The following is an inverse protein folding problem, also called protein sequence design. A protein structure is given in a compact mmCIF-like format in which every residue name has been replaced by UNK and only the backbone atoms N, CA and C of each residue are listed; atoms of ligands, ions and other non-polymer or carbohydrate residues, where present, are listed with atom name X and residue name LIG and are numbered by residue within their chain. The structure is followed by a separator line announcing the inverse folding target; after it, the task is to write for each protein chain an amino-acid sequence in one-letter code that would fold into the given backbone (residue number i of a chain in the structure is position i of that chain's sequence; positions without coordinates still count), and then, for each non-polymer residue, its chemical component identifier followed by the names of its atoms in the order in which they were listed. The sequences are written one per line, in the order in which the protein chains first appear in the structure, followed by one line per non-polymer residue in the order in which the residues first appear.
data_IF_355400695987
#
_entry.id   IF_355400695987
#
_cell.length_a   1.000
_cell.length_b   1.000
_cell.length_c   1.000
_cell.angle_alpha   90.00
_cell.angle_beta   90.00
_cell.angle_gamma   90.00
#
_symmetry.space_group_name_H-M   'P 1'
#
loop_
_entity.id
_entity.type
_entity.pdbx_description
1 polymer ?
#
# COMPACT_ATOMS: atom_id res chain seq x y z
N UNK A 1 -2.86 -12.68 28.07
CA UNK A 1 -2.47 -11.57 27.42
C UNK A 1 -1.22 -11.85 26.76
N UNK A 2 -1.22 -12.74 25.40
CA UNK A 2 0.09 -12.60 24.73
C UNK A 2 0.42 -11.72 23.95
N UNK A 3 1.32 -10.60 24.58
CA UNK A 3 1.93 -9.15 24.21
C UNK A 3 2.90 -10.24 22.68
N UNK A 4 2.53 -9.80 21.51
CA UNK A 4 3.09 -10.13 20.07
C UNK A 4 4.23 -8.89 20.02
N UNK A 5 5.04 -8.84 20.36
CA UNK A 5 6.09 -7.97 20.56
C UNK A 5 7.56 -9.09 19.36
N UNK A 6 6.51 -8.67 18.09
CA UNK A 6 7.39 -9.35 16.63
C UNK A 6 7.73 -7.94 16.70
N UNK A 7 9.19 -7.97 16.57
CA UNK A 7 10.18 -6.87 16.15
C UNK A 7 9.78 -6.80 14.88
N UNK A 8 8.94 -5.17 14.62
CA UNK A 8 8.69 -5.22 13.17
C UNK A 8 9.83 -4.58 11.73
N UNK A 9 10.48 -5.42 11.56
CA UNK A 9 11.22 -5.33 10.40
C UNK A 9 11.02 -4.33 9.75
N UNK A 10 11.76 -2.98 9.90
CA UNK A 10 11.34 -2.42 8.65
C UNK A 10 11.39 -3.09 6.59
N UNK A 11 10.96 -2.27 5.92
CA UNK A 11 10.48 -3.19 4.82
C UNK A 11 12.10 -3.32 4.33
N UNK A 12 12.54 -3.39 3.37
CA UNK A 12 13.68 -3.80 2.32
C UNK A 12 13.02 -2.96 1.38
N UNK A 13 13.61 -1.55 1.26
CA UNK A 13 13.66 -0.88 -0.46
C UNK A 13 14.42 -1.90 -1.53
N UNK A 14 12.93 -2.17 -2.10
CA UNK A 14 13.46 -3.19 -3.43
C UNK A 14 14.17 -2.61 -4.45
N UNK A 15 15.35 -2.67 -4.56
CA UNK A 15 16.57 -1.93 -5.77
C UNK A 15 15.92 -2.49 -6.87
N UNK A 16 14.36 -3.34 -7.45
CA UNK A 16 14.13 -3.94 -8.39
C UNK A 16 13.44 -2.87 -9.57
N UNK A 17 12.89 -1.92 -9.33
CA UNK A 17 12.50 -0.77 -10.22
C UNK A 17 13.17 0.24 -10.97
N UNK A 18 14.07 -0.35 -11.43
CA UNK A 18 15.10 0.66 -12.69
C UNK A 18 14.34 1.20 -14.18
N UNK A 19 13.14 1.55 -13.50
CA UNK A 19 12.04 2.27 -14.34
C UNK A 19 11.64 3.56 -14.21
N UNK A 20 12.76 4.65 -14.09
CA UNK A 20 12.49 5.96 -14.96
C UNK A 20 11.22 6.63 -14.41
N UNK A 21 10.70 5.90 -13.53
CA UNK A 21 9.67 7.19 -12.67
C UNK A 21 10.03 8.58 -11.74
N UNK A 22 10.87 9.43 -12.19
CA UNK A 22 11.22 10.29 -11.35
C UNK A 22 11.52 9.23 -10.04
N UNK A 23 12.95 9.63 -9.80
CA UNK A 23 13.93 8.66 -8.36
C UNK A 23 12.91 9.48 -7.70
N UNK A 24 12.31 10.76 -7.33
CA UNK A 24 12.07 11.95 -5.89
C UNK A 24 10.67 11.31 -6.15
N UNK A 25 9.83 10.67 -6.90
CA UNK A 25 8.17 10.34 -6.68
C UNK A 25 8.64 8.66 -6.01
N UNK A 26 9.04 7.97 -6.25
CA UNK A 26 9.63 6.71 -5.90
C UNK A 26 9.74 7.18 -4.32
N UNK A 27 10.82 8.16 -4.11
CA UNK A 27 11.66 8.49 -2.65
C UNK A 27 10.68 8.54 -1.68
N UNK A 28 9.50 9.59 -2.26
CA UNK A 28 8.37 10.30 -1.27
C UNK A 28 7.41 8.87 -0.87
N UNK A 29 7.14 8.04 -1.78
CA UNK A 29 5.77 7.04 -2.03
C UNK A 29 6.76 5.96 -0.60
N UNK A 30 8.20 5.82 -0.97
CA UNK A 30 9.10 4.77 0.00
C UNK A 30 8.69 5.83 1.34
N UNK A 31 8.83 7.15 1.79
CA UNK A 31 9.30 7.56 2.77
C UNK A 31 7.83 7.87 3.46
N UNK A 32 6.56 7.68 2.36
CA UNK A 32 5.48 7.62 3.00
C UNK A 32 5.09 5.87 3.67
N UNK A 33 6.04 4.79 2.76
CA UNK A 33 5.82 3.84 3.58
C UNK A 33 6.54 3.40 4.78
N UNK A 34 7.97 4.32 5.36
CA UNK A 34 8.23 3.99 6.46
C UNK A 34 7.74 4.71 7.67
N UNK A 35 7.11 6.01 7.49
CA UNK A 35 5.87 6.30 8.42
C UNK A 35 4.75 5.90 8.58
N UNK A 36 4.20 4.90 7.80
CA UNK A 36 3.18 4.32 7.92
C UNK A 36 3.75 3.04 8.87
N UNK A 37 4.57 2.68 8.29
CA UNK A 37 5.60 1.24 9.55
C UNK A 37 6.01 1.88 10.65
N UNK A 38 5.49 3.20 11.01
CA UNK A 38 6.10 3.14 12.50
C UNK A 38 6.21 2.34 13.68
N UNK A 39 7.24 1.99 14.53
CA UNK A 39 6.94 1.23 15.48
C UNK A 39 5.72 1.42 16.43
N UNK A 40 6.00 2.53 16.96
CA UNK A 40 4.29 2.75 17.98
C UNK A 40 3.20 3.54 16.96
N UNK A 41 2.30 2.52 17.60
CA UNK A 41 1.00 3.06 16.82
C UNK A 41 1.18 4.64 16.60
N UNK A 42 0.80 5.45 17.97
CA UNK A 42 0.61 6.91 18.24
C UNK A 42 1.41 7.66 16.76
N UNK A 43 2.51 6.96 16.27
CA UNK A 43 3.43 7.45 15.21
C UNK A 43 3.08 7.06 13.54
N UNK A 44 2.10 6.56 13.69
CA UNK A 44 1.64 6.21 12.41
C UNK A 44 0.82 7.04 11.31
N UNK A 45 0.79 7.27 10.62
CA UNK A 45 -0.17 8.65 9.40
C UNK A 45 -1.53 7.60 9.48
N UNK A 46 -2.56 8.55 10.28
CA UNK A 46 -3.89 7.97 9.48
C UNK A 46 -4.56 8.01 8.37
N UNK A 47 -5.46 7.14 7.75
CA UNK A 47 -5.62 6.88 6.93
C UNK A 47 -6.07 8.20 5.70
N UNK A 48 -6.95 8.94 6.29
CA UNK A 48 -6.52 10.32 5.85
C UNK A 48 -5.35 11.17 5.30
N UNK A 49 -4.59 11.09 6.29
CA UNK A 49 -3.30 11.82 5.69
C UNK A 49 -2.78 10.82 4.50
N UNK A 50 -2.58 9.08 4.95
CA UNK A 50 -2.13 8.49 3.82
C UNK A 50 -2.49 8.94 2.35
N UNK A 51 -4.17 9.10 2.49
CA UNK A 51 -4.40 9.39 1.30
C UNK A 51 -4.34 10.59 0.43
N UNK A 52 -4.63 12.00 1.37
CA UNK A 52 -3.70 13.15 1.21
C UNK A 52 -2.85 13.30 0.26
N UNK A 53 -1.51 12.62 1.02
CA UNK A 53 -0.08 12.49 0.20
C UNK A 53 -0.01 11.76 -0.81
N UNK A 54 -0.79 10.71 -1.02
CA UNK A 54 -0.36 9.63 -2.28
C UNK A 54 -1.09 10.68 -3.38
N UNK A 55 -2.20 11.75 -2.87
CA UNK A 55 -3.14 12.63 -4.11
C UNK A 55 -2.32 13.52 -4.33
N UNK A 56 -1.11 14.23 -3.09
CA UNK A 56 -0.14 15.43 -3.55
C UNK A 56 0.90 14.58 -4.75
N UNK A 57 1.41 12.85 -3.98
CA UNK A 57 2.59 12.45 -5.09
C UNK A 57 2.38 12.39 -6.27
N UNK A 58 0.55 11.75 -6.38
CA UNK A 58 -0.32 11.71 -7.81
C UNK A 58 0.14 13.15 -8.40
N UNK A 59 -0.46 14.18 -8.24
CA UNK A 59 -0.30 15.78 -8.78
C UNK A 59 0.88 16.27 -9.18
N UNK A 60 1.97 15.43 -8.61
CA UNK A 60 3.22 15.85 -8.47
C UNK A 60 3.94 15.20 -9.67
N UNK A 61 3.83 13.95 -10.33
CA UNK A 61 3.67 13.48 -11.20
C UNK A 61 3.75 13.74 -12.80
N UNK A 62 2.05 14.80 -12.75
CA UNK A 62 1.67 15.09 -14.20
C UNK A 62 2.20 16.31 -14.58
N UNK A 63 3.09 16.61 -14.38
CA UNK A 63 3.82 18.21 -14.31
C UNK A 63 5.26 17.86 -15.30
N UNK A 64 5.81 16.73 -15.40
CA UNK A 64 7.07 16.11 -15.88
C UNK A 64 7.05 14.85 -16.58
N UNK A 65 7.20 15.00 -17.63
CA UNK A 65 7.08 13.65 -18.74
C UNK A 65 5.13 13.29 -18.78
N UNK A 66 5.38 13.57 -20.23
CA UNK A 66 3.91 12.83 -21.01
C UNK A 66 4.92 11.47 -21.41
N UNK A 67 4.81 10.54 -20.45
CA UNK A 67 4.56 9.12 -21.25
C UNK A 67 3.82 8.19 -20.28
N UNK A 68 2.86 8.04 -20.35
CA UNK A 68 1.75 6.99 -19.64
C UNK A 68 2.68 5.33 -19.68
N UNK A 69 2.26 4.94 -18.09
CA UNK A 69 2.76 3.52 -18.20
C UNK A 69 1.36 3.06 -18.18
N UNK A 70 0.48 2.74 -18.87
CA UNK A 70 -0.11 2.37 -19.19
C UNK A 70 -0.30 0.66 -19.57
N UNK A 71 0.86 0.41 -19.64
CA UNK A 71 0.94 -1.00 -20.30
C UNK A 71 1.77 -1.80 -19.85
N UNK A 72 2.20 -1.19 -18.54
CA UNK A 72 3.59 -2.74 -17.80
C UNK A 72 2.61 -2.85 -16.30
N UNK A 73 2.25 -2.67 -16.21
CA UNK A 73 0.58 -3.30 -14.47
C UNK A 73 -0.17 -4.29 -15.32
N UNK A 74 -0.43 -4.64 -16.52
CA UNK A 74 -1.07 -5.45 -16.87
C UNK A 74 -0.80 -6.60 -17.58
N UNK A 75 0.70 -6.77 -17.38
CA UNK A 75 1.40 -8.12 -17.72
C UNK A 75 1.95 -8.84 -16.73
N UNK A 76 1.42 -8.45 -15.39
CA UNK A 76 1.84 -8.88 -14.12
C UNK A 76 0.90 -8.74 -13.25
N UNK A 77 -0.88 -8.63 -13.32
CA UNK A 77 -1.43 -8.62 -12.59
C UNK A 77 -2.84 -9.86 -13.56
N UNK A 78 -3.24 -10.90 -13.04
CA UNK A 78 -3.88 -12.31 -13.63
C UNK A 78 -5.14 -10.96 -13.47
N UNK A 79 -6.27 -11.08 -14.28
CA UNK A 79 -7.49 -10.87 -15.49
C UNK A 79 -8.37 -10.06 -14.20
N UNK A 80 -8.80 -8.97 -14.62
CA UNK A 80 -9.69 -8.14 -13.69
C UNK A 80 -10.61 -9.16 -13.15
N UNK A 81 -11.10 -9.96 -13.13
CA UNK A 81 -11.82 -10.92 -12.53
C UNK A 81 -11.30 -11.50 -11.43
N UNK A 82 -9.59 -11.64 -10.82
CA UNK A 82 -9.08 -11.99 -9.71
C UNK A 82 -8.64 -10.48 -8.56
N UNK A 83 -8.88 -10.09 -9.01
CA UNK A 83 -9.21 -8.81 -7.88
C UNK A 83 -10.03 -8.68 -7.13
N UNK A 84 -11.17 -9.07 -7.94
CA UNK A 84 -12.40 -8.55 -7.31
C UNK A 84 -13.01 -9.93 -6.54
N UNK A 85 -12.12 -11.25 -7.00
CA UNK A 85 -12.41 -12.32 -5.81
C UNK A 85 -11.62 -12.29 -4.90
N UNK A 86 -10.38 -11.89 -4.71
CA UNK A 86 -9.47 -11.14 -3.90
C UNK A 86 -9.95 -10.29 -2.68
N UNK A 87 -11.00 -9.10 -3.20
CA UNK A 87 -11.46 -8.47 -2.93
C UNK A 87 -12.55 -9.06 -2.05
N UNK A 88 -13.40 -9.84 -2.44
CA UNK A 88 -14.91 -10.74 -2.21
C UNK A 88 -14.16 -11.53 -1.02
N UNK A 89 -13.26 -11.92 -1.32
CA UNK A 89 -13.11 -13.46 -0.32
C UNK A 89 -11.87 -12.73 0.97
N UNK A 90 -11.36 -11.37 1.02
CA UNK A 90 -10.84 -10.37 2.09
C UNK A 90 -12.17 -10.00 2.76
N UNK A 91 -13.19 -9.92 2.06
CA UNK A 91 -14.72 -9.42 2.76
C UNK A 91 -14.98 -10.28 3.71
N UNK A 92 -15.15 -11.53 3.01
CA UNK A 92 -15.84 -12.62 3.06
C UNK A 92 -15.22 -13.32 4.79
N UNK A 93 -13.68 -13.04 4.75
CA UNK A 93 -13.13 -13.33 5.66
C UNK A 93 -13.20 -12.63 7.04
N UNK A 94 -13.55 -11.43 6.80
CA UNK A 94 -13.61 -10.41 8.01
C UNK A 94 -15.19 -10.44 8.25
N UNK A 95 -16.15 -10.65 7.56
CA UNK A 95 -17.20 -11.06 7.57
C UNK A 95 -17.51 -12.38 8.97
N UNK A 96 -17.08 -13.42 8.39
CA UNK A 96 -17.11 -14.45 9.08
C UNK A 96 -16.31 -14.60 10.50
N UNK A 97 -14.99 -13.74 10.51
CA UNK A 97 -14.76 -13.35 11.60
C UNK A 97 -15.27 -12.58 12.75
N UNK A 98 -16.12 -11.37 11.67
CA UNK A 98 -17.09 -10.56 12.77
C UNK A 98 -17.93 -11.76 13.27
N UNK A 99 -18.46 -12.35 12.52
CA UNK A 99 -19.73 -13.50 12.63
C UNK A 99 -19.26 -14.00 14.18
N UNK A 100 -18.34 -14.71 14.03
CA UNK A 100 -17.51 -15.87 15.58
C UNK A 100 -17.45 -14.80 16.59
N UNK A 101 -17.04 -13.95 16.58
CA UNK A 101 -16.65 -13.02 17.57
C UNK A 101 -18.18 -12.36 17.99
N UNK A 102 -18.92 -12.10 17.62
CA UNK A 102 -20.43 -11.76 18.03
C UNK A 102 -20.94 -13.08 18.64
N UNK A 103 -20.88 -14.56 18.15
CA UNK A 103 -21.78 -15.46 18.43
C UNK A 103 -20.58 -15.92 19.67
N UNK A 104 -19.18 -15.54 20.45
CA UNK A 104 -18.38 -16.09 21.30
C UNK A 104 -18.83 -14.94 22.41
#
# INVERSE_FOLDING_TARGET
MMEVTLKKGRPCRSDYIAFAVSNRVNDRLWDLLERCWAHAPKDRLTAAEVSQILIEIERGTHTSSEQSPGNVIERYLPSRAWRNILIALIDACFFLFFLWVLAA
#
